data_IF_985520282872
#
_entry.id   IF_985520282872
#
_cell.length_a   1.000
_cell.length_b   1.000
_cell.length_c   1.000
_cell.angle_alpha   90.00
_cell.angle_beta   90.00
_cell.angle_gamma   90.00
#
_symmetry.space_group_name_H-M   'P 1'
#
loop_
_entity.id
_entity.type
_entity.pdbx_description
1 polymer ?
#
# COMPACT_ATOMS: atom_id res chain seq x y z
N UNK A 1 -29.68 52.67 32.44
CA UNK A 1 -29.67 51.83 31.00
C UNK A 1 -28.03 51.77 30.78
N UNK A 2 -26.82 50.72 30.94
CA UNK A 2 -26.18 50.38 30.69
C UNK A 2 -25.83 49.12 29.99
N UNK A 3 -25.40 49.03 28.57
CA UNK A 3 -25.74 47.88 27.48
C UNK A 3 -24.32 47.13 27.87
N UNK A 4 -24.48 45.62 28.18
CA UNK A 4 -24.12 44.50 27.75
C UNK A 4 -22.88 45.03 26.47
N UNK A 5 -21.56 44.51 26.14
CA UNK A 5 -21.36 44.67 25.10
C UNK A 5 -20.63 43.16 24.91
N UNK A 6 -20.51 41.89 24.18
CA UNK A 6 -19.96 40.36 24.70
C UNK A 6 -18.67 40.28 24.27
N UNK A 7 -17.73 40.05 25.22
CA UNK A 7 -16.33 39.60 24.67
C UNK A 7 -16.29 38.27 23.38
N UNK A 8 -16.65 38.47 22.33
CA UNK A 8 -16.30 37.18 21.66
C UNK A 8 -15.89 37.47 20.22
N UNK A 9 -14.42 37.56 20.29
CA UNK A 9 -13.91 37.98 19.06
C UNK A 9 -12.50 37.31 19.11
N UNK A 10 -11.97 36.19 19.90
CA UNK A 10 -10.05 36.21 19.65
C UNK A 10 -9.82 34.73 19.40
N UNK A 11 -10.67 33.92 19.62
CA UNK A 11 -10.43 32.19 19.32
C UNK A 11 -10.37 31.73 17.80
N UNK A 12 -10.88 32.74 16.68
CA UNK A 12 -11.24 32.42 15.22
C UNK A 12 -10.00 32.66 14.44
N UNK A 13 -8.88 32.83 15.33
CA UNK A 13 -7.71 33.78 14.57
C UNK A 13 -6.42 32.59 14.74
N UNK A 14 -6.49 32.13 16.09
CA UNK A 14 -5.35 31.11 16.25
C UNK A 14 -5.46 29.65 15.23
N UNK A 15 -6.41 29.10 15.34
CA UNK A 15 -6.95 27.90 14.32
C UNK A 15 -6.37 28.09 12.68
N UNK A 16 -7.03 29.00 12.55
CA UNK A 16 -6.42 29.88 10.49
C UNK A 16 -4.73 29.87 10.32
N UNK A 17 -4.31 30.35 11.71
CA UNK A 17 -2.51 30.55 11.19
C UNK A 17 -2.23 29.11 11.10
N UNK A 18 -2.57 28.30 12.25
CA UNK A 18 -2.09 26.99 12.33
C UNK A 18 -1.93 25.94 11.17
N UNK A 19 -3.26 26.20 10.85
CA UNK A 19 -3.41 25.21 9.74
C UNK A 19 -2.80 25.76 8.09
N UNK A 20 -2.22 26.90 7.79
CA UNK A 20 -2.31 27.50 6.75
C UNK A 20 -0.51 27.04 7.37
N UNK A 21 0.09 27.19 7.73
CA UNK A 21 1.34 26.95 8.46
C UNK A 21 1.77 25.44 8.21
N UNK A 22 0.42 24.28 8.09
CA UNK A 22 0.93 23.03 8.41
C UNK A 22 1.06 22.76 7.08
N UNK A 23 -0.06 23.31 6.30
CA UNK A 23 -0.26 23.77 4.57
C UNK A 23 2.00 23.90 3.90
N UNK A 24 1.74 25.04 4.46
CA UNK A 24 3.19 25.40 3.74
C UNK A 24 4.19 24.49 4.25
N UNK A 25 4.15 23.92 5.46
CA UNK A 25 5.22 22.92 5.43
C UNK A 25 5.12 21.70 4.60
N UNK A 26 3.93 21.51 4.39
CA UNK A 26 3.75 19.85 3.74
C UNK A 26 4.18 20.32 2.24
N UNK A 27 3.66 21.47 2.03
CA UNK A 27 4.25 21.90 0.28
C UNK A 27 5.61 22.15 0.47
N UNK A 28 6.31 22.56 1.18
CA UNK A 28 8.21 22.49 1.26
C UNK A 28 8.53 21.26 1.52
N UNK A 29 8.11 20.50 2.23
CA UNK A 29 8.22 19.12 2.49
C UNK A 29 7.99 18.08 0.82
N UNK A 30 7.38 18.55 0.43
CA UNK A 30 6.91 17.51 -1.02
C UNK A 30 7.95 18.54 -2.12
N UNK A 31 8.15 19.73 -1.86
CA UNK A 31 8.81 20.08 -2.96
C UNK A 31 10.50 19.38 -3.03
N UNK A 32 11.06 19.09 -1.68
CA UNK A 32 11.87 18.94 -1.35
C UNK A 32 12.05 17.46 -1.42
N UNK A 33 11.59 16.63 -1.82
CA UNK A 33 11.13 15.00 -1.65
C UNK A 33 11.10 14.72 -3.14
N UNK A 34 9.92 15.48 -3.96
CA UNK A 34 9.88 15.19 -5.33
C UNK A 34 10.30 16.24 -5.90
N UNK A 35 11.76 15.47 -6.81
CA UNK A 35 12.50 16.10 -8.04
C UNK A 35 12.31 14.81 -9.42
N UNK A 36 11.53 15.30 -9.97
CA UNK A 36 10.67 14.07 -10.74
C UNK A 36 9.99 15.18 -11.58
N UNK A 37 9.78 14.93 -13.66
CA UNK A 37 9.56 15.34 -14.47
C UNK A 37 8.44 14.97 -14.17
N UNK A 38 7.59 13.48 -13.62
CA UNK A 38 6.36 12.86 -13.75
C UNK A 38 5.51 13.82 -12.36
N UNK A 39 4.34 13.16 -12.18
CA UNK A 39 3.09 13.58 -11.49
C UNK A 39 2.62 13.13 -9.82
N UNK A 40 2.65 13.53 -9.03
CA UNK A 40 1.85 13.22 -8.07
C UNK A 40 0.50 14.04 -7.64
N UNK A 41 -0.32 13.85 -7.08
CA UNK A 41 -0.97 14.50 -6.45
C UNK A 41 -1.50 13.92 -4.76
N UNK A 42 -1.30 14.65 -3.87
CA UNK A 42 -1.62 14.62 -2.08
C UNK A 42 -2.52 15.01 -1.55
N UNK A 43 -3.06 14.59 -0.74
CA UNK A 43 -4.41 14.73 -0.11
C UNK A 43 -4.32 14.57 1.14
N UNK A 44 -4.78 15.09 2.09
CA UNK A 44 -4.17 14.99 3.88
C UNK A 44 -5.67 15.26 4.34
N UNK A 45 -6.35 14.63 4.53
CA UNK A 45 -7.81 14.95 6.05
C UNK A 45 -7.06 14.85 7.18
N UNK A 46 -7.82 15.02 8.03
CA UNK A 46 -7.55 15.22 9.51
C UNK A 46 -9.09 15.35 10.00
N UNK A 47 -9.88 14.77 11.13
CA UNK A 47 -10.85 15.16 11.70
C UNK A 47 -11.90 15.55 10.93
N UNK A 48 -12.09 14.79 9.58
CA UNK A 48 -12.83 15.29 8.18
C UNK A 48 -12.82 16.38 7.93
N UNK A 49 -11.54 17.47 8.00
CA UNK A 49 -11.41 18.27 7.29
C UNK A 49 -9.82 18.57 6.20
N UNK A 50 -10.24 18.85 5.54
CA UNK A 50 -8.75 19.03 4.32
C UNK A 50 -7.88 19.76 5.40
N UNK A 51 -6.42 19.09 5.11
CA UNK A 51 -5.41 19.77 5.52
C UNK A 51 -4.69 20.16 4.93
N UNK A 52 -4.39 19.45 3.61
CA UNK A 52 -3.42 19.73 2.48
C UNK A 52 -4.44 19.10 1.11
N UNK A 53 -4.41 19.54 0.16
CA UNK A 53 -4.55 19.32 -1.10
C UNK A 53 -3.98 19.86 -2.55
N UNK A 54 -2.89 19.28 -3.10
CA UNK A 54 -1.85 19.73 -3.95
C UNK A 54 -1.49 18.69 -4.90
N UNK A 55 -1.27 19.24 -6.09
CA UNK A 55 -0.71 18.58 -7.15
C UNK A 55 0.90 18.84 -8.11
N UNK A 56 1.90 18.57 -7.61
CA UNK A 56 3.02 18.58 -8.13
C UNK A 56 3.50 17.87 -9.90
N UNK A 57 4.31 18.43 -10.28
CA UNK A 57 4.76 17.82 -11.92
C UNK A 57 3.98 17.78 -12.90
N UNK A 58 4.08 16.94 -14.00
CA UNK A 58 3.39 16.57 -15.15
C UNK A 58 2.62 15.90 -15.34
N UNK A 59 1.29 16.08 -15.43
CA UNK A 59 0.67 14.79 -15.67
C UNK A 59 0.41 13.93 -17.17
N UNK A 60 0.62 15.38 -18.35
CA UNK A 60 1.57 14.66 -19.47
C UNK A 60 2.87 15.27 -19.18
N UNK A 61 3.72 14.12 -20.07
CA UNK A 61 5.20 14.58 -19.80
C UNK A 61 5.46 15.21 -21.50
N UNK A 62 4.72 14.72 -22.42
CA UNK A 62 4.79 15.06 -23.62
C UNK A 62 4.64 15.96 -24.40
N UNK A 63 3.66 16.64 -23.67
CA UNK A 63 2.59 18.01 -23.88
C UNK A 63 2.71 18.80 -22.79
N UNK A 64 3.65 18.90 -21.39
CA UNK A 64 3.65 19.23 -20.49
C UNK A 64 2.62 19.78 -20.30
N UNK A 65 1.62 19.17 -20.09
CA UNK A 65 0.15 19.38 -19.23
C UNK A 65 0.63 19.55 -17.62
N UNK A 66 0.12 20.53 -16.54
CA UNK A 66 0.52 19.69 -15.57
C UNK A 66 -0.16 19.46 -14.43
N UNK A 67 0.05 19.10 -13.60
CA UNK A 67 -0.66 18.31 -12.71
C UNK A 67 -2.02 18.85 -11.99
N UNK A 68 -2.94 18.34 -11.94
CA UNK A 68 -3.85 18.95 -11.16
C UNK A 68 -4.81 18.20 -9.91
N UNK A 69 -5.32 18.33 -9.10
CA UNK A 69 -6.05 17.12 -8.10
C UNK A 69 -7.02 16.50 -8.50
N UNK A 70 -7.82 17.02 -9.50
CA UNK A 70 -8.48 16.11 -10.39
C UNK A 70 -8.52 15.57 -11.53
N UNK A 71 -7.20 15.37 -11.82
CA UNK A 71 -6.28 14.10 -12.51
C UNK A 71 -6.52 12.46 -12.10
N UNK A 72 -7.32 11.91 -13.05
CA UNK A 72 -7.99 10.21 -12.84
C UNK A 72 -6.23 9.24 -12.94
N UNK A 73 -5.86 8.92 -11.83
CA UNK A 73 -4.71 7.60 -11.41
C UNK A 73 -5.31 6.75 -12.00
N UNK A 74 -4.86 5.77 -12.44
CA UNK A 74 -4.77 3.79 -12.09
C UNK A 74 -4.61 3.61 -10.74
N UNK A 75 -5.41 3.18 -9.64
CA UNK A 75 -5.64 2.54 -8.37
C UNK A 75 -4.45 1.69 -8.02
N UNK A 76 -4.41 0.75 -8.96
CA UNK A 76 -3.55 -0.40 -9.00
C UNK A 76 -4.73 -1.39 -7.74
N UNK A 77 -3.94 -1.62 -6.84
CA UNK A 77 -4.36 -2.65 -5.64
C UNK A 77 -5.02 -2.02 -4.56
N UNK A 78 -4.86 -0.97 -4.50
CA UNK A 78 -5.83 0.13 -4.03
C UNK A 78 -7.46 -0.68 -4.04
N UNK A 79 -8.16 -1.04 -5.10
CA UNK A 79 -9.09 -1.59 -5.44
C UNK A 79 -9.45 -2.49 -4.91
N UNK A 80 -8.47 -3.19 -4.06
CA UNK A 80 -9.18 -4.61 -3.33
C UNK A 80 -10.03 -3.86 -2.19
N UNK A 81 -9.77 -2.78 -1.87
CA UNK A 81 -10.63 -2.02 -0.83
C UNK A 81 -12.14 -2.12 -1.40
N UNK A 82 -12.65 -1.88 -2.27
CA UNK A 82 -13.62 -1.43 -2.69
C UNK A 82 -14.53 -2.77 -2.98
N UNK A 83 -13.45 -4.54 -4.00
CA UNK A 83 -13.67 -5.41 -3.89
C UNK A 83 -14.13 -6.27 -2.33
N UNK A 84 -13.62 -5.50 -1.39
CA UNK A 84 -13.74 -6.54 0.01
C UNK A 84 -15.18 -5.83 0.00
N UNK A 85 -15.13 -4.67 0.37
CA UNK A 85 -16.60 -3.90 0.51
C UNK A 85 -17.62 -4.89 0.04
N UNK A 86 -17.81 -5.02 -0.91
CA UNK A 86 -18.62 -5.22 -2.15
C UNK A 86 -18.92 -6.63 -1.52
N UNK A 87 -18.07 -7.79 -1.18
CA UNK A 87 -18.54 -8.91 -0.63
C UNK A 87 -19.36 -9.15 0.45
N UNK A 88 -18.62 -8.32 1.45
CA UNK A 88 -19.01 -7.89 2.70
C UNK A 88 -20.13 -7.63 2.65
N UNK A 89 -21.19 -6.60 1.58
CA UNK A 89 -22.09 -5.66 1.52
C UNK A 89 -23.14 -7.23 0.82
N UNK A 90 -23.01 -7.67 0.18
CA UNK A 90 -23.45 -9.12 -0.60
C UNK A 90 -23.63 -9.78 1.25
N UNK A 91 -22.73 -10.20 1.58
CA UNK A 91 -22.78 -11.33 2.77
C UNK A 91 -23.39 -10.60 3.49
N UNK A 92 -23.86 -9.57 4.14
CA UNK A 92 -24.72 -8.27 5.28
C UNK A 92 -25.85 -8.96 4.17
N UNK A 93 -26.39 -8.50 3.13
CA UNK A 93 -27.45 -8.84 2.28
C UNK A 93 -28.08 -10.28 2.02
N UNK A 94 -27.32 -11.27 2.97
CA UNK A 94 -27.61 -12.74 2.73
C UNK A 94 -27.39 -13.31 1.56
N UNK A 95 -26.71 -13.09 0.65
CA UNK A 95 -26.31 -13.22 -0.92
C UNK A 95 -25.52 -14.05 -0.82
N UNK A 96 -24.63 -13.89 0.04
CA UNK A 96 -23.60 -14.90 -0.01
C UNK A 96 -22.83 -15.19 1.69
N UNK A 97 -22.36 -16.59 1.75
CA UNK A 97 -21.40 -16.12 2.63
C UNK A 97 -19.82 -16.46 2.65
N UNK A 98 -19.24 -15.47 3.35
CA UNK A 98 -17.65 -15.25 3.48
C UNK A 98 -16.69 -16.70 3.88
N UNK A 99 -17.82 -17.73 4.42
CA UNK A 99 -17.32 -19.50 4.56
C UNK A 99 -18.01 -20.00 3.79
N UNK A 100 -18.21 -19.57 2.48
CA UNK A 100 -18.35 -20.42 1.28
C UNK A 100 -17.39 -21.14 0.75
N UNK A 101 -17.53 -22.03 0.56
CA UNK A 101 -16.61 -22.86 -0.39
C UNK A 101 -16.28 -22.33 -1.74
N UNK A 102 -14.96 -21.74 -2.58
CA UNK A 102 -15.09 -21.27 -3.69
C UNK A 102 -16.02 -22.32 -4.77
N UNK A 103 -15.79 -24.03 -4.62
CA UNK A 103 -16.53 -24.42 -5.41
C UNK A 103 -17.94 -23.86 -5.85
N UNK A 104 -18.83 -23.44 -5.09
CA UNK A 104 -20.15 -23.38 -5.01
C UNK A 104 -19.96 -22.05 -6.31
N UNK A 105 -19.14 -21.60 -6.90
CA UNK A 105 -19.31 -20.28 -7.56
C UNK A 105 -17.83 -20.96 -8.81
N UNK A 106 -17.21 -21.56 -8.75
CA UNK A 106 -16.38 -22.50 -9.52
C UNK A 106 -16.01 -23.85 -9.52
N UNK A 107 -17.16 -24.70 -9.63
CA UNK A 107 -17.53 -26.19 -9.51
C UNK A 107 -16.11 -27.12 -10.40
N UNK A 108 -15.39 -26.69 -11.27
CA UNK A 108 -14.45 -26.99 -11.82
C UNK A 108 -12.85 -26.71 -11.02
N UNK A 109 -12.66 -25.75 -10.13
CA UNK A 109 -11.19 -25.03 -10.19
C UNK A 109 -10.52 -25.98 -8.64
N UNK A 110 -9.51 -26.40 -9.32
CA UNK A 110 -8.87 -27.41 -8.91
C UNK A 110 -8.08 -26.64 -7.54
N UNK A 111 -8.50 -27.57 -6.41
CA UNK A 111 -8.42 -26.88 -5.10
C UNK A 111 -7.14 -28.14 -4.14
N UNK A 112 -6.94 -29.35 -4.96
CA UNK A 112 -5.88 -30.39 -4.31
C UNK A 112 -7.22 -31.37 -3.37
N UNK A 113 -7.88 -31.04 -3.62
CA UNK A 113 -9.01 -31.41 -2.69
C UNK A 113 -8.99 -31.16 -1.21
N UNK A 114 -8.82 -29.57 -0.80
CA UNK A 114 -8.74 -28.79 0.28
C UNK A 114 -10.01 -27.55 -0.22
N UNK A 115 -10.69 -27.51 1.05
CA UNK A 115 -11.81 -26.67 0.87
C UNK A 115 -11.12 -24.83 0.76
N UNK A 116 -11.63 -24.29 -0.22
CA UNK A 116 -10.93 -22.80 0.00
C UNK A 116 -12.69 -21.96 0.08
N UNK A 117 -12.25 -20.86 1.12
CA UNK A 117 -13.39 -20.28 1.41
C UNK A 117 -13.04 -18.92 0.43
N UNK A 118 -14.66 -18.10 0.42
CA UNK A 118 -14.21 -16.48 -0.08
C UNK A 118 -13.21 -15.81 1.09
N UNK A 119 -13.56 -16.30 2.44
CA UNK A 119 -12.18 -15.62 3.35
C UNK A 119 -11.02 -15.82 3.05
N UNK A 120 -10.23 -16.86 2.68
CA UNK A 120 -9.45 -17.17 2.45
C UNK A 120 -8.96 -16.37 1.19
N UNK A 121 -9.78 -16.07 -0.01
CA UNK A 121 -9.50 -15.11 -0.92
C UNK A 121 -9.21 -14.02 -0.51
N UNK A 122 -9.87 -13.14 0.33
CA UNK A 122 -10.04 -11.83 0.71
C UNK A 122 -8.88 -11.61 1.69
N UNK A 123 -8.49 -12.59 2.61
CA UNK A 123 -7.11 -12.59 3.62
C UNK A 123 -5.55 -12.83 2.68
N UNK A 124 -5.31 -12.94 1.24
CA UNK A 124 -4.49 -14.02 0.87
C UNK A 124 -3.79 -15.34 1.66
N UNK A 125 -4.76 -15.87 2.21
CA UNK A 125 -4.75 -16.98 2.61
C UNK A 125 -4.96 -18.09 2.00
N UNK A 126 -5.52 -18.81 0.83
CA UNK A 126 -6.22 -19.52 -0.41
C UNK A 126 -5.11 -20.69 -0.23
N UNK A 127 -4.01 -20.21 -0.57
CA UNK A 127 -2.96 -21.24 -1.23
C UNK A 127 -2.59 -21.39 -2.99
N UNK A 128 -3.69 -20.48 -3.76
CA UNK A 128 -3.66 -20.11 -5.26
C UNK A 128 -2.62 -19.38 -5.56
N UNK A 129 -2.47 -20.02 -6.22
CA UNK A 129 -0.96 -19.15 -7.57
C UNK A 129 -1.82 -17.76 -7.81
N UNK A 130 -1.02 -16.95 -7.82
CA UNK A 130 -0.80 -15.25 -8.43
C UNK A 130 -0.71 -15.72 -9.95
N UNK A 131 -1.89 -15.43 -10.94
CA UNK A 131 -1.86 -15.35 -11.87
C UNK A 131 -0.54 -14.27 -12.83
N UNK A 132 -0.24 -13.16 -11.73
CA UNK A 132 0.99 -12.24 -11.93
C UNK A 132 2.19 -12.82 -11.49
N UNK A 133 2.15 -13.46 -10.98
CA UNK A 133 3.45 -14.35 -10.73
C UNK A 133 3.95 -15.28 -11.28
N UNK A 134 3.09 -15.86 -12.09
CA UNK A 134 3.16 -16.65 -13.28
C UNK A 134 4.16 -16.42 -14.53
N UNK A 135 5.01 -17.26 -15.28
CA UNK A 135 5.58 -16.66 -16.35
C UNK A 135 5.09 -16.67 -17.77
N UNK A 136 4.05 -17.40 -17.74
CA UNK A 136 2.73 -16.86 -18.82
C UNK A 136 2.16 -15.69 -18.97
N UNK A 137 2.31 -14.76 -17.92
CA UNK A 137 1.60 -13.85 -17.89
C UNK A 137 3.04 -12.56 -18.37
N UNK A 138 2.87 -12.52 -19.65
CA UNK A 138 4.19 -12.07 -20.64
C UNK A 138 4.15 -10.66 -21.38
N UNK A 139 4.39 -9.57 -21.61
CA UNK A 139 4.15 -9.29 -22.23
C UNK A 139 3.14 -8.52 -23.50
N UNK A 140 3.46 -9.79 -24.39
CA UNK A 140 2.21 -10.00 -25.45
C UNK A 140 1.28 -10.06 -24.50
N UNK A 141 0.97 -11.29 -23.84
CA UNK A 141 -0.45 -11.32 -22.51
C UNK A 141 -0.91 -9.76 -22.17
N UNK A 142 0.15 -9.67 -21.64
CA UNK A 142 -0.86 -8.26 -21.67
C UNK A 142 -1.40 -7.39 -22.07
N UNK A 143 -1.03 -7.18 -23.20
CA UNK A 143 -2.21 -6.66 -24.29
C UNK A 143 -3.12 -7.33 -24.56
N UNK A 144 -3.49 -8.39 -24.13
CA UNK A 144 -4.72 -9.30 -24.72
C UNK A 144 -6.23 -8.86 -24.01
N UNK A 145 -7.39 -8.63 -23.86
CA UNK A 145 -8.45 -9.02 -23.32
C UNK A 145 -9.06 -10.22 -22.91
N UNK A 146 -9.41 -10.46 -21.56
CA UNK A 146 -10.23 -11.29 -21.23
C UNK A 146 -11.08 -10.92 -20.47
N UNK A 147 -12.51 -12.24 -20.54
CA UNK A 147 -13.28 -11.57 -19.69
C UNK A 147 -12.69 -12.65 -18.32
N UNK A 148 -13.95 -12.31 -17.50
CA UNK A 148 -13.23 -12.87 -15.97
C UNK A 148 -13.33 -14.39 -15.77
N UNK A 149 -14.10 -15.24 -16.74
CA UNK A 149 -13.81 -17.05 -16.84
C UNK A 149 -12.54 -17.46 -18.10
N UNK A 150 -12.49 -16.37 -19.14
CA UNK A 150 -11.31 -16.93 -20.03
C UNK A 150 -10.39 -16.61 -18.79
N UNK A 151 -9.64 -15.47 -18.31
CA UNK A 151 -8.87 -15.41 -17.39
C UNK A 151 -8.55 -16.25 -16.41
N UNK A 152 -9.73 -16.76 -15.71
CA UNK A 152 -9.38 -17.60 -14.53
C UNK A 152 -9.14 -18.87 -15.17
N UNK A 153 -9.71 -19.36 -16.23
CA UNK A 153 -9.35 -20.67 -16.65
C UNK A 153 -7.88 -20.68 -17.66
N UNK A 154 -7.32 -19.62 -18.16
CA UNK A 154 -6.35 -19.43 -18.85
C UNK A 154 -4.64 -19.76 -17.88
N UNK A 155 -5.23 -18.85 -16.37
CA UNK A 155 -4.42 -18.97 -15.33
C UNK A 155 -4.13 -19.93 -14.17
N UNK A 156 -5.47 -20.92 -14.52
CA UNK A 156 -5.48 -22.29 -13.52
C UNK A 156 -4.68 -23.37 -13.41
N UNK A 157 -4.18 -23.20 -12.23
CA UNK A 157 -3.03 -24.36 -12.16
C UNK A 157 -3.79 -25.35 -11.03
N UNK A 158 -3.32 -27.09 -11.50
CA UNK A 158 -3.56 -27.70 -10.39
C UNK A 158 -2.90 -28.11 -8.95
N UNK A 159 -2.19 -26.97 -8.74
CA UNK A 159 -1.45 -27.38 -7.29
C UNK A 159 -1.55 -25.83 -6.98
N UNK A 160 -1.43 -26.58 -5.83
CA UNK A 160 -1.44 -24.31 -4.41
C UNK A 160 -0.13 -24.47 -4.02
N UNK A 161 0.18 -23.01 -3.95
CA UNK A 161 1.40 -22.76 -3.03
C UNK A 161 2.00 -23.43 -1.68
N UNK A 162 0.68 -23.57 -0.88
CA UNK A 162 0.12 -23.75 0.38
C UNK A 162 -0.85 -24.42 0.83
N UNK A 163 -1.26 -24.90 1.84
CA UNK A 163 -2.41 -25.46 1.85
C UNK A 163 -3.24 -24.16 2.85
N UNK A 164 -5.14 -24.27 2.37
CA UNK A 164 -5.72 -22.69 3.09
C UNK A 164 -5.24 -22.35 3.93
N UNK A 165 -5.21 -21.03 4.43
CA UNK A 165 -5.35 -20.43 5.52
C UNK A 165 -3.76 -20.99 6.70
N UNK A 166 -3.08 -21.74 6.07
CA UNK A 166 -1.82 -22.26 6.56
C UNK A 166 -0.41 -20.98 6.62
N UNK A 167 -0.51 -19.76 5.51
CA UNK A 167 0.16 -18.98 5.35
C UNK A 167 -0.53 -18.01 4.48
N UNK A 168 0.18 -16.78 4.69
CA UNK A 168 0.23 -15.34 3.84
C UNK A 168 0.57 -15.44 2.69
N UNK A 169 0.29 -15.05 1.46
CA UNK A 169 0.72 -15.05 0.42
C UNK A 169 -0.13 -14.24 -0.53
N UNK A 170 0.34 -12.87 -0.63
CA UNK A 170 -0.31 -11.75 -1.77
C UNK A 170 -0.97 -12.56 -2.75
N UNK A 171 -2.09 -12.14 -2.95
CA UNK A 171 -2.72 -12.84 -4.81
C UNK A 171 -3.69 -12.33 -5.01
N UNK A 172 -3.39 -12.04 -6.82
CA UNK A 172 -4.29 -11.32 -7.35
C UNK A 172 -5.27 -12.30 -8.00
N UNK A 173 -4.77 -13.10 -7.95
CA UNK A 173 -6.09 -14.15 -8.55
C UNK A 173 -7.16 -14.47 -7.50
N UNK A 174 -7.01 -14.44 -6.26
CA UNK A 174 -8.03 -14.29 -5.33
C UNK A 174 -9.23 -13.39 -5.18
N UNK A 175 -8.70 -11.78 -5.45
CA UNK A 175 -9.28 -10.88 -5.66
C UNK A 175 -9.97 -10.74 -7.02
N UNK A 176 -9.25 -10.82 -7.62
CA UNK A 176 -10.04 -10.90 -9.49
C UNK A 176 -10.73 -12.26 -9.55
N UNK A 177 -11.22 -13.32 -8.80
CA UNK A 177 -12.07 -14.00 -8.68
C UNK A 177 -13.10 -13.43 -7.30
N UNK A 178 -12.54 -13.03 -6.80
CA UNK A 178 -13.70 -12.22 -5.50
C UNK A 178 -14.63 -11.42 -6.95
N UNK A 179 -13.66 -10.81 -7.90
CA UNK A 179 -14.79 -9.61 -8.46
C UNK A 179 -15.70 -11.01 -9.36
N UNK A 180 -15.09 -11.80 -9.92
CA UNK A 180 -15.99 -12.71 -10.46
C UNK A 180 -17.37 -13.26 -9.54
N UNK A 181 -16.93 -13.61 -8.35
CA UNK A 181 -18.09 -14.06 -7.01
C UNK A 181 -19.19 -12.84 -7.49
N UNK A 182 -18.99 -11.60 -7.27
CA UNK A 182 -19.91 -10.49 -7.66
C UNK A 182 -20.54 -10.19 -8.22
N UNK A 183 -20.44 -10.58 -9.40
CA UNK A 183 -21.01 -10.62 -10.60
C UNK A 183 -21.80 -11.74 -10.60
N UNK A 184 -21.69 -13.19 -10.38
CA UNK A 184 -22.50 -14.33 -10.24
C UNK A 184 -23.23 -14.31 -9.09
N UNK A 185 -23.19 -13.34 -8.14
CA UNK A 185 -23.97 -13.26 -7.32
C UNK A 185 -25.33 -11.88 -7.23
N UNK A 186 -24.36 -11.66 -7.95
CA UNK A 186 -25.35 -9.95 -8.30
C UNK A 186 -26.14 -9.89 -9.41
N UNK A 187 -25.39 -10.24 -10.40
CA UNK A 187 -26.36 -10.55 -11.85
C UNK A 187 -25.59 -9.24 -12.37
N UNK A 188 -24.74 -8.62 -12.06
CA UNK A 188 -24.44 -7.23 -12.55
C UNK A 188 -23.13 -7.52 -13.10
N UNK A 189 -22.61 -6.83 -14.06
CA UNK A 189 -20.93 -6.05 -14.07
C UNK A 189 -20.72 -5.53 -12.48
N UNK A 190 -19.34 -6.47 -12.67
CA UNK A 190 -18.38 -5.67 -11.51
C UNK A 190 -18.32 -3.80 -11.21
N UNK A 191 -18.24 -3.38 -12.38
CA UNK A 191 -18.37 -2.16 -12.90
C UNK A 191 -19.98 -1.45 -12.23
N UNK A 192 -20.89 -1.80 -12.96
CA UNK A 192 -22.09 -1.64 -12.21
C UNK A 192 -22.67 -1.84 -11.05
N UNK A 193 -22.27 -2.73 -10.50
CA UNK A 193 -22.30 -3.46 -9.12
C UNK A 193 -21.95 -2.23 -8.16
N UNK A 194 -20.61 -1.65 -8.42
CA UNK A 194 -19.37 -0.73 -7.77
C UNK A 194 -20.36 0.12 -8.13
N UNK A 195 -20.26 1.07 -9.08
CA UNK A 195 -20.99 2.63 -9.64
C UNK A 195 -22.83 2.29 -8.47
N UNK A 196 -22.70 1.61 -8.78
CA UNK A 196 -24.56 1.92 -8.14
C UNK A 196 -24.54 1.52 -6.69
N UNK A 197 -23.72 0.69 -6.01
CA UNK A 197 -24.00 0.73 -4.82
C UNK A 197 -23.03 1.80 -3.77
N UNK A 198 -21.93 2.00 -4.56
CA UNK A 198 -21.07 2.90 -3.38
C UNK A 198 -20.30 4.47 -4.49
N UNK A 199 -20.33 4.47 -5.62
CA UNK A 199 -19.70 5.67 -6.17
C UNK A 199 -20.99 6.42 -6.08
N UNK A 200 -21.98 6.03 -6.94
CA UNK A 200 -23.02 7.36 -7.17
C UNK A 200 -23.63 7.75 -5.67
N UNK A 201 -24.03 6.91 -4.49
CA UNK A 201 -24.33 7.36 -3.53
C UNK A 201 -23.63 8.17 -2.63
N UNK A 202 -22.05 7.71 -3.20
CA UNK A 202 -21.61 8.44 -2.30
C UNK A 202 -20.47 9.74 -2.51
N UNK A 203 -21.22 10.18 -3.82
CA UNK A 203 -20.63 11.22 -5.09
C UNK A 203 -19.34 11.49 -4.95
N UNK A 204 -18.73 9.68 -5.73
CA UNK A 204 -17.62 9.54 -6.35
C UNK A 204 -17.26 9.77 -7.65
N UNK A 205 -17.64 11.24 -7.83
CA UNK A 205 -17.68 11.38 -9.34
C UNK A 205 -16.59 11.38 -10.92
N UNK A 206 -15.42 11.08 -9.72
CA UNK A 206 -14.24 11.02 -10.34
C UNK A 206 -13.71 9.40 -10.85
N UNK A 207 -14.31 8.58 -10.24
CA UNK A 207 -13.97 7.07 -10.30
C UNK A 207 -14.88 6.47 -10.93
N UNK A 208 -13.95 5.63 -11.84
CA UNK A 208 -14.16 4.66 -12.48
C UNK A 208 -13.54 3.33 -12.74
N UNK A 209 -14.48 2.28 -13.42
CA UNK A 209 -13.23 0.98 -13.95
C UNK A 209 -12.50 1.94 -15.04
N UNK A 210 -11.07 1.01 -14.95
CA UNK A 210 -10.45 1.27 -15.95
C UNK A 210 -10.61 0.12 -17.31
N UNK A 211 -10.62 1.09 -18.23
CA UNK A 211 -11.33 0.95 -19.72
C UNK A 211 -10.55 2.14 -21.08
N UNK A 212 -9.94 1.29 -21.76
CA UNK A 212 -9.52 2.32 -22.98
C UNK A 212 -10.30 2.64 -24.07
N UNK A 213 -11.76 2.11 -23.89
CA UNK A 213 -12.59 2.52 -24.84
C UNK A 213 -13.43 3.98 -24.27
N UNK A 214 -14.05 3.80 -23.17
CA UNK A 214 -14.97 5.15 -22.69
C UNK A 214 -13.81 6.28 -22.44
N UNK A 215 -14.33 7.61 -22.81
CA UNK A 215 -13.58 9.16 -22.37
C UNK A 215 -13.87 8.90 -20.88
N UNK A 216 -12.91 8.60 -20.47
CA UNK A 216 -12.41 9.52 -19.00
C UNK A 216 -12.07 11.04 -18.86
N UNK A 217 -12.99 11.72 -18.51
CA UNK A 217 -12.25 13.61 -17.99
C UNK A 217 -11.27 13.42 -17.27
N UNK A 218 -9.88 14.24 -17.26
CA UNK A 218 -8.72 14.18 -16.71
C UNK A 218 -7.87 12.48 -16.57
N UNK A 219 -8.41 11.60 -17.06
CA UNK A 219 -7.16 10.54 -17.57
C UNK A 219 -6.25 10.70 -18.08
N UNK A 220 -5.09 10.73 -16.95
CA UNK A 220 -3.55 11.18 -17.37
C UNK A 220 -2.62 9.57 -17.68
N UNK A 221 -1.44 9.64 -18.89
CA UNK A 221 -0.80 8.76 -18.51
C UNK A 221 -0.23 8.24 -17.52
N UNK A 222 0.65 7.28 -18.17
CA UNK A 222 1.68 6.65 -16.83
C UNK A 222 2.75 6.21 -17.27
N UNK A 223 3.70 6.33 -16.68
CA UNK A 223 5.07 6.61 -17.41
C UNK A 223 5.70 5.76 -16.60
N UNK A 224 7.26 4.84 -16.78
CA UNK A 224 8.10 4.38 -16.31
C UNK A 224 9.43 4.72 -16.31
N UNK A 225 10.93 3.97 -15.88
CA UNK A 225 12.08 4.12 -16.11
C UNK A 225 12.52 3.35 -17.04
N UNK A 226 13.72 3.27 -17.62
CA UNK A 226 14.35 1.98 -18.39
C UNK A 226 16.03 2.93 -18.27
N UNK A 227 16.16 1.96 -17.13
CA UNK A 227 17.79 2.76 -16.98
C UNK A 227 17.13 3.75 -16.24
N UNK A 228 17.53 5.18 -16.73
CA UNK A 228 17.91 6.86 -16.35
C UNK A 228 16.86 7.28 -17.80
N UNK A 229 16.53 6.49 -18.54
CA UNK A 229 15.54 7.20 -19.18
C UNK A 229 14.37 7.18 -19.00
N UNK A 230 13.47 8.08 -18.93
CA UNK A 230 11.56 8.39 -18.78
C UNK A 230 10.99 7.50 -19.95
N UNK A 231 10.23 7.16 -20.16
CA UNK A 231 9.42 5.98 -21.03
C UNK A 231 8.04 6.12 -20.54
N UNK A 232 6.89 5.74 -21.52
CA UNK A 232 5.93 5.43 -21.31
C UNK A 232 5.69 4.08 -20.94
N UNK A 233 4.66 4.04 -19.89
CA UNK A 233 4.68 3.08 -19.29
C UNK A 233 4.32 1.78 -20.27
N UNK A 234 4.57 0.51 -20.19
CA UNK A 234 3.93 -0.71 -21.06
C UNK A 234 2.68 -0.98 -20.80
N UNK A 235 1.89 -1.42 -21.93
CA UNK A 235 0.17 -1.10 -21.95
C UNK A 235 0.30 -2.83 -21.31
N UNK A 236 -0.73 -2.55 -20.86
CA UNK A 236 -1.97 -3.59 -19.87
C UNK A 236 -2.75 -3.37 -20.24
N UNK A 237 -3.73 -4.28 -20.85
CA UNK A 237 -5.15 -4.65 -20.60
C UNK A 237 -6.09 -4.56 -19.36
N UNK A 238 -6.63 -3.33 -18.59
CA UNK A 238 -7.94 -2.92 -17.44
C UNK A 238 -8.19 -4.46 -17.30
N UNK A 239 -8.65 -5.15 -18.47
CA UNK A 239 -9.66 -6.58 -18.32
C UNK A 239 -8.97 -7.45 -17.25
N UNK A 240 -7.60 -7.62 -17.20
CA UNK A 240 -6.81 -8.63 -16.67
C UNK A 240 -6.59 -8.21 -14.99
N UNK A 241 -6.34 -7.25 -14.50
CA UNK A 241 -6.07 -6.66 -12.92
C UNK A 241 -7.54 -6.52 -12.39
N UNK A 242 -8.72 -6.35 -13.55
CA UNK A 242 -10.07 -6.54 -13.00
C UNK A 242 -10.08 -5.94 -11.75
N UNK A 243 -11.29 -6.73 -11.03
CA UNK A 243 -11.26 -6.64 -8.97
C UNK A 243 -10.28 -6.57 -8.50
N UNK A 244 -8.93 -6.94 -8.70
CA UNK A 244 -7.74 -6.68 -7.99
C UNK A 244 -6.88 -5.38 -8.23
N UNK A 245 -7.07 -5.00 -9.40
CA UNK A 245 -6.28 -3.45 -9.62
C UNK A 245 -7.02 -2.28 -10.61
N UNK A 246 -7.92 -2.49 -11.33
CA UNK A 246 -8.40 -2.26 -13.04
C UNK A 246 -9.35 -0.48 -12.11
N UNK A 247 -9.35 -0.20 -10.85
CA UNK A 247 -10.35 1.08 -10.82
C UNK A 247 -9.02 2.20 -11.09
N UNK A 248 -9.85 3.39 -11.66
CA UNK A 248 -9.50 4.75 -11.11
C UNK A 248 -9.83 5.30 -10.24
N UNK A 249 -8.91 6.08 -10.04
CA UNK A 249 -9.65 7.63 -9.37
C UNK A 249 -9.10 8.62 -9.25
N UNK A 250 -9.29 9.95 -8.09
CA UNK A 250 -8.26 10.72 -7.58
C UNK A 250 -8.43 11.26 -6.28
N UNK A 251 -7.43 11.65 -5.85
CA UNK A 251 -7.20 12.04 -4.53
C UNK A 251 -8.63 12.22 -3.75
N UNK A 252 -9.36 12.93 -4.05
CA UNK A 252 -10.78 13.25 -3.33
C UNK A 252 -11.80 12.41 -3.37
N UNK A 253 -11.61 12.09 -3.95
CA UNK A 253 -12.96 10.71 -4.40
C UNK A 253 -12.38 9.52 -3.15
N UNK A 254 -11.03 9.62 -3.42
CA UNK A 254 -10.43 8.30 -2.41
C UNK A 254 -10.48 8.74 -0.64
N UNK A 255 -10.73 9.84 -0.55
CA UNK A 255 -10.95 10.53 0.80
C UNK A 255 -12.14 10.20 0.86
N UNK A 256 -13.21 10.85 -0.19
CA UNK A 256 -14.67 10.00 0.64
C UNK A 256 -15.06 8.91 0.74
N UNK A 257 -14.08 7.88 -0.05
CA UNK A 257 -13.84 6.59 0.00
C UNK A 257 -13.63 6.10 1.34
N UNK A 258 -12.59 6.66 1.83
CA UNK A 258 -12.25 6.27 2.92
C UNK A 258 -12.75 6.63 4.33
N UNK A 259 -13.81 8.35 4.29
CA UNK A 259 -14.14 9.13 5.28
C UNK A 259 -15.70 7.50 5.14
N UNK A 260 -16.54 7.21 4.07
CA UNK A 260 -17.41 6.51 4.05
C UNK A 260 -17.40 4.66 4.34
N UNK A 261 -15.73 4.57 4.09
CA UNK A 261 -15.54 3.11 4.72
C UNK A 261 -15.61 3.29 6.27
N UNK A 262 -15.06 4.05 7.09
CA UNK A 262 -14.81 4.52 8.66
C UNK A 262 -16.15 4.46 9.33
N UNK A 263 -17.19 5.62 8.77
CA UNK A 263 -18.34 6.26 9.43
C UNK A 263 -19.31 5.26 8.60
N UNK A 264 -19.27 3.49 8.35
CA UNK A 264 -20.17 2.90 8.19
C UNK A 264 -20.89 2.92 7.40
N UNK A 265 -20.58 3.86 6.35
CA UNK A 265 -21.66 4.24 4.98
C UNK A 265 -21.85 2.85 3.99
N UNK A 266 -20.24 2.49 3.60
CA UNK A 266 -19.74 1.41 2.93
C UNK A 266 -20.42 -0.39 3.10
N UNK A 267 -20.37 -0.48 4.81
CA UNK A 267 -20.34 -1.40 5.35
C UNK A 267 -21.18 -1.47 6.72
N UNK A 268 -21.42 -2.27 7.48
CA UNK A 268 -21.95 -2.19 8.69
C UNK A 268 -20.37 -2.55 9.87
N UNK A 269 -20.68 -1.33 10.97
CA UNK A 269 -19.81 -1.40 11.97
C UNK A 269 -19.07 -3.16 11.91
N UNK A 270 -19.89 -3.99 12.15
CA UNK A 270 -19.40 -5.71 12.60
C UNK A 270 -18.61 -6.01 10.91
N UNK A 271 -19.24 -5.81 9.93
CA UNK A 271 -18.35 -5.99 9.02
C UNK A 271 -17.17 -5.12 8.35
N UNK A 272 -16.90 -3.95 9.08
CA UNK A 272 -15.56 -3.28 9.25
C UNK A 272 -14.84 -3.80 10.18
N UNK A 273 -15.36 -4.04 11.37
CA UNK A 273 -14.26 -4.55 12.65
C UNK A 273 -13.76 -6.36 11.62
N UNK A 274 -14.71 -6.89 11.06
CA UNK A 274 -14.05 -7.90 10.61
C UNK A 274 -13.10 -7.65 9.16
N UNK A 275 -13.09 -6.43 8.16
CA UNK A 275 -12.32 -5.87 7.35
C UNK A 275 -11.17 -5.31 8.09
N UNK A 276 -10.85 -4.99 9.15
CA UNK A 276 -9.72 -4.65 9.45
C UNK A 276 -9.11 -5.33 10.73
N UNK A 277 -9.40 -6.40 11.28
CA UNK A 277 -9.10 -7.59 11.82
C UNK A 277 -7.45 -8.75 11.38
N UNK A 278 -6.58 -8.43 11.85
CA UNK A 278 -5.53 -8.91 11.20
C UNK A 278 -5.93 -10.88 10.93
N UNK A 279 -6.00 -11.54 9.79
CA UNK A 279 -6.23 -13.25 9.89
C UNK A 279 -5.77 -13.68 10.83
N UNK A 280 -5.75 -15.12 11.14
CA UNK A 280 -5.26 -15.96 12.02
C UNK A 280 -4.91 -16.95 11.57
N UNK A 281 -3.72 -17.38 11.01
CA UNK A 281 -3.50 -18.50 10.76
C UNK A 281 -3.70 -19.93 11.34
N UNK A 282 -3.40 -20.97 10.70
CA UNK A 282 -4.24 -22.21 11.38
C UNK A 282 -2.86 -22.85 12.63
N UNK A 283 -2.00 -22.12 12.79
CA UNK A 283 -0.52 -22.05 14.11
C UNK A 283 -0.80 -21.43 15.16
N UNK A 284 -1.63 -20.49 14.84
CA UNK A 284 -2.31 -19.34 15.83
C UNK A 284 -1.57 -17.98 15.44
N UNK A 285 -0.21 -17.79 14.60
CA UNK A 285 -0.09 -16.57 14.81
C UNK A 285 -1.04 -15.67 13.38
N UNK A 286 -0.81 -14.08 13.68
CA UNK A 286 -1.14 -13.60 13.21
C UNK A 286 -0.57 -13.28 12.01
N UNK A 287 -1.30 -12.68 10.65
CA UNK A 287 -0.84 -11.54 9.42
C UNK A 287 -1.04 -10.29 10.25
N UNK A 288 -0.50 -9.63 8.92
CA UNK A 288 -0.62 -8.44 8.83
C UNK A 288 -1.85 -7.59 8.35
N UNK A 289 -2.57 -8.57 7.75
CA UNK A 289 -4.01 -8.57 6.50
C UNK A 289 -4.88 -8.46 7.16
N UNK A 290 -6.13 -7.56 6.81
CA UNK A 290 -7.59 -7.98 7.13
C UNK A 290 -8.14 -8.39 5.74
N UNK A 291 -9.31 -7.49 5.11
CA UNK A 291 -10.04 -7.73 3.88
C UNK A 291 -9.62 -6.75 2.93
N UNK A 292 -8.54 -6.78 2.47
CA UNK A 292 -8.53 -5.20 1.46
C UNK A 292 -7.46 -4.34 2.17
N UNK A 293 -7.19 -4.49 3.34
CA UNK A 293 -6.32 -3.61 3.76
C UNK A 293 -4.84 -3.89 4.60
N UNK A 294 -3.80 -3.41 4.38
CA UNK A 294 -2.92 -4.08 5.73
C UNK A 294 -3.19 -2.98 6.86
N UNK A 295 -3.00 -3.81 8.33
CA UNK A 295 -3.19 -3.26 9.63
C UNK A 295 -1.78 -3.38 10.23
N UNK A 296 -1.15 -2.78 9.52
CA UNK A 296 0.20 -1.63 10.56
C UNK A 296 0.25 -1.06 11.87
N UNK A 297 1.23 -0.55 12.07
CA UNK A 297 1.66 0.18 13.53
C UNK A 297 2.27 1.29 13.00
N UNK A 298 2.62 2.42 13.12
CA UNK A 298 3.45 3.34 13.22
C UNK A 298 3.74 4.70 14.51
N UNK A 299 4.80 4.80 14.40
CA UNK A 299 5.07 5.41 15.90
C UNK A 299 4.11 5.02 17.49
N UNK A 300 4.13 3.93 17.33
CA UNK A 300 3.04 2.97 18.15
C UNK A 300 1.22 3.28 17.89
N UNK A 301 0.91 4.37 16.68
CA UNK A 301 -0.31 4.21 16.60
C UNK A 301 -0.55 3.22 15.44
N UNK A 302 -2.01 2.59 15.26
CA UNK A 302 -2.40 1.77 14.81
C UNK A 302 -2.48 2.38 12.74
N UNK A 303 -2.41 1.49 12.21
CA UNK A 303 -2.44 2.01 10.68
C UNK A 303 -3.70 1.06 9.96
N UNK A 304 -4.62 1.93 9.26
CA UNK A 304 -4.81 0.89 8.08
C UNK A 304 -4.47 1.48 6.39
N UNK A 305 -4.11 0.57 5.66
CA UNK A 305 -3.20 1.16 4.75
C UNK A 305 -3.41 0.30 3.59
N UNK A 306 -3.32 0.83 2.49
CA UNK A 306 -2.97 -0.24 1.06
C UNK A 306 -2.44 0.85 0.13
N UNK A 307 -1.26 0.00 -0.59
CA UNK A 307 -0.28 0.46 -1.66
C UNK A 307 -1.05 -0.04 -3.04
N UNK A 308 -0.84 0.44 -3.83
CA UNK A 308 -1.02 0.27 -5.31
C UNK A 308 0.16 0.15 -6.16
N UNK A 309 0.39 -0.43 -7.00
CA UNK A 309 0.67 -0.76 -8.14
C UNK A 309 0.67 -1.40 -9.19
N UNK A 310 1.00 -0.66 -10.64
CA UNK A 310 0.35 -0.75 -11.80
C UNK A 310 1.01 -0.15 -13.18
N UNK A 311 1.21 -0.59 -13.95
CA UNK A 311 2.04 0.02 -15.06
C UNK A 311 1.66 1.22 -15.32
N UNK A 312 2.99 1.96 -14.72
CA UNK A 312 2.83 3.66 -14.81
C UNK A 312 2.62 4.43 -13.83
N UNK A 313 1.86 3.56 -12.89
CA UNK A 313 1.39 4.35 -11.61
C UNK A 313 1.58 3.81 -9.99
N UNK A 314 2.04 4.23 -9.23
CA UNK A 314 1.65 4.20 -7.30
C UNK A 314 0.85 4.71 -6.73
N UNK A 315 0.19 4.11 -5.86
CA UNK A 315 -0.53 4.97 -4.89
C UNK A 315 -0.41 4.44 -3.64
N UNK A 316 -0.21 5.45 -2.34
CA UNK A 316 -0.44 4.94 -1.55
C UNK A 316 -1.50 5.42 -0.65
N UNK A 317 -2.57 5.07 0.32
CA UNK A 317 -3.69 5.38 0.71
C UNK A 317 -3.28 4.96 2.12
N UNK A 318 -3.20 5.72 3.55
CA UNK A 318 -2.69 5.79 5.08
C UNK A 318 -3.71 5.86 5.62
N UNK A 319 -4.44 5.37 6.42
CA UNK A 319 -5.09 5.57 7.74
C UNK A 319 -4.70 6.06 8.78
N UNK A 320 -4.61 6.82 9.82
CA UNK A 320 -4.50 6.60 11.46
C UNK A 320 -5.91 6.52 12.33
N UNK A 321 -6.58 5.51 12.76
CA UNK A 321 -7.87 5.42 13.02
C UNK A 321 -8.19 6.31 14.05
N UNK A 322 -7.42 6.42 15.10
CA UNK A 322 -6.70 7.23 16.28
C UNK A 322 -6.96 8.44 16.25
N UNK A 323 -6.07 9.24 15.36
CA UNK A 323 -5.90 10.26 14.72
C UNK A 323 -7.30 11.19 14.00
N UNK A 324 -7.90 9.83 13.38
CA UNK A 324 -8.73 10.49 11.97
C UNK A 324 -7.89 10.95 11.18
N UNK A 325 -6.89 10.96 10.80
CA UNK A 325 -5.87 11.15 9.76
C UNK A 325 -5.13 10.24 8.81
N UNK A 326 -6.12 10.79 7.64
CA UNK A 326 -5.87 10.15 6.31
C UNK A 326 -4.87 10.70 5.30
N UNK A 327 -4.03 10.30 5.08
CA UNK A 327 -3.02 11.03 3.57
C UNK A 327 -3.07 9.73 2.78
N UNK A 328 -3.07 10.55 1.32
CA UNK A 328 -3.55 9.72 0.07
C UNK A 328 -2.63 10.15 -1.19
N UNK A 329 -1.55 9.45 -1.71
CA UNK A 329 -0.80 9.91 -2.94
C UNK A 329 -0.85 9.18 -3.76
N UNK A 330 -1.08 9.75 -5.45
CA UNK A 330 -1.02 9.16 -6.36
C UNK A 330 -0.08 9.59 -7.12
N UNK A 331 0.92 8.72 -8.19
CA UNK A 331 1.50 9.14 -8.75
C UNK A 331 1.57 8.21 -10.18
N UNK A 332 1.29 9.24 -11.45
CA UNK A 332 1.54 8.54 -12.67
C UNK A 332 3.38 8.32 -13.14
N UNK A 333 4.10 7.91 -12.17
CA UNK A 333 5.11 6.93 -12.52
C UNK A 333 4.97 5.98 -11.19
N UNK A 334 5.85 4.58 -11.68
CA UNK A 334 6.66 4.07 -10.82
C UNK A 334 7.57 4.03 -10.63
N UNK A 335 8.18 5.24 -10.97
CA UNK A 335 9.50 6.02 -10.67
C UNK A 335 9.62 6.31 -9.18
N UNK A 336 8.72 7.00 -8.73
CA UNK A 336 8.66 8.01 -7.31
C UNK A 336 7.66 6.44 -6.60
N UNK A 337 8.09 6.14 -5.14
CA UNK A 337 7.42 4.92 -3.92
C UNK A 337 6.77 6.76 -3.32
N UNK A 338 5.72 6.28 -3.21
CA UNK A 338 4.90 7.47 -2.34
C UNK A 338 4.97 7.20 -1.03
N UNK A 339 5.31 6.10 -0.76
CA UNK A 339 5.29 5.59 1.06
C UNK A 339 5.55 6.27 1.76
N UNK A 340 6.99 6.81 1.61
CA UNK A 340 8.27 7.53 2.45
C UNK A 340 7.66 8.86 2.55
N UNK A 341 7.15 9.69 1.44
CA UNK A 341 6.41 10.64 1.40
C UNK A 341 5.05 10.64 2.21
N UNK A 342 4.28 9.51 2.02
CA UNK A 342 3.15 10.00 3.36
C UNK A 342 3.54 9.44 4.45
N UNK A 343 4.29 8.77 4.94
CA UNK A 343 4.84 8.37 6.07
C UNK A 343 5.45 9.66 6.47
N UNK A 344 6.60 11.10 5.82
CA UNK A 344 6.92 12.05 6.22
C UNK A 344 5.88 13.18 6.45
N UNK A 345 4.62 12.87 5.74
CA UNK A 345 3.70 14.09 6.16
C UNK A 345 2.71 14.00 7.11
N UNK A 346 2.71 12.23 7.28
CA UNK A 346 1.80 11.68 8.39
C UNK A 346 2.07 12.52 9.67
N UNK A 347 3.36 12.21 9.75
CA UNK A 347 4.53 12.63 10.83
C UNK A 347 4.52 13.64 11.07
N UNK A 348 4.88 14.56 9.99
CA UNK A 348 4.87 16.18 9.94
C UNK A 348 3.37 16.94 11.13
N UNK A 349 2.47 16.07 10.51
CA UNK A 349 1.14 16.13 10.72
C UNK A 349 0.67 15.63 12.09
N UNK A 350 1.37 14.70 12.62
CA UNK A 350 1.03 14.42 13.69
C UNK A 350 1.96 15.05 14.95
N UNK A 351 3.31 15.61 14.55
CA UNK A 351 4.18 16.47 15.33
C UNK A 351 4.64 14.98 15.75
N UNK A 352 4.90 14.31 14.88
CA UNK A 352 5.94 13.05 15.02
C UNK A 352 7.10 13.29 14.74
N UNK A 353 8.27 13.02 15.30
CA UNK A 353 9.60 12.83 14.96
C UNK A 353 9.62 11.87 13.79
N UNK A 354 10.53 12.35 12.50
CA UNK A 354 10.75 11.73 10.81
C UNK A 354 12.03 11.00 11.36
N UNK A 355 12.76 11.60 12.44
CA UNK A 355 14.04 10.68 12.65
C UNK A 355 13.67 9.18 13.43
N UNK A 356 14.42 8.18 13.11
CA UNK A 356 14.07 6.96 13.81
C UNK A 356 14.76 6.75 15.73
N UNK A 357 14.40 6.52 15.90
CA UNK A 357 14.78 6.38 17.77
C UNK A 357 16.26 5.72 17.57
N UNK A 358 17.28 6.95 18.22
CA UNK A 358 18.31 6.04 18.93
C UNK A 358 18.79 5.94 20.50
N UNK A 359 18.86 4.14 20.00
CA UNK A 359 19.21 4.42 21.82
C UNK A 359 20.82 4.35 21.58
N UNK A 360 20.98 4.35 23.00
CA UNK A 360 22.98 4.51 23.02
C UNK A 360 22.89 2.55 23.60
N UNK A 361 24.06 2.24 22.82
CA UNK A 361 24.78 0.92 22.79
C UNK A 361 26.12 1.09 23.62
N UNK A 362 26.62 0.71 24.58
CA UNK A 362 27.35 0.24 25.31
C UNK A 362 28.00 -0.19 24.44
N UNK A 363 30.35 0.11 24.65
CA UNK A 363 31.16 0.02 23.57
C UNK A 363 31.15 -1.97 23.74
N UNK A 364 30.98 -2.52 25.24
CA UNK A 364 30.67 -3.77 25.18
C UNK A 364 29.63 -4.61 24.20
N UNK A 365 28.56 -4.45 23.97
CA UNK A 365 27.20 -4.55 23.08
C UNK A 365 27.69 -4.31 21.64
N UNK A 366 28.45 -2.68 21.49
CA UNK A 366 29.13 -2.72 19.82
C UNK A 366 29.61 -4.30 19.98
N UNK A 367 30.94 -4.52 20.72
CA UNK A 367 31.55 -5.67 20.34
C UNK A 367 30.97 -6.79 19.33
N UNK A 368 29.93 -7.26 20.09
CA UNK A 368 29.19 -8.32 19.78
C UNK A 368 28.44 -8.04 17.94
N UNK A 369 28.96 -7.19 17.43
CA UNK A 369 28.32 -7.21 16.16
C UNK A 369 29.71 -6.90 15.38
N UNK A 370 30.65 -6.18 16.25
CA UNK A 370 31.94 -6.56 14.87
C UNK A 370 32.14 -7.64 14.72
N UNK A 371 32.41 -7.56 12.81
CA UNK A 371 32.99 -8.89 12.47
C UNK A 371 32.81 -8.64 10.70
N UNK A 372 32.92 -9.49 9.83
CA UNK A 372 32.25 -9.61 8.60
C UNK A 372 31.24 -10.44 8.39
N UNK A 373 30.03 -10.15 7.37
CA UNK A 373 28.79 -10.92 7.30
C UNK A 373 29.34 -10.93 5.67
N UNK A 374 28.89 -11.84 5.07
CA UNK A 374 28.74 -12.27 3.48
C UNK A 374 28.02 -12.52 3.05
N UNK A 375 26.99 -11.50 2.21
CA UNK A 375 25.91 -11.61 2.08
C UNK A 375 25.94 -12.12 -0.13
N UNK A 376 27.26 -12.06 -0.47
CA UNK A 376 27.27 -12.85 -1.61
C UNK A 376 28.92 -13.13 -1.69
N UNK A 377 28.81 -14.06 -3.01
CA UNK A 377 30.74 -14.56 -3.04
C UNK A 377 31.23 -12.91 -3.18
N UNK A 378 32.56 -12.62 -3.03
CA UNK A 378 33.09 -10.93 -2.90
C UNK A 378 32.13 -9.60 -2.67
N UNK A 379 30.93 -10.06 -2.07
CA UNK A 379 30.68 -8.76 -1.30
C UNK A 379 30.36 -9.02 0.23
N UNK A 380 31.32 -8.28 1.19
CA UNK A 380 30.95 -8.44 2.57
C UNK A 380 30.26 -7.12 2.98
N UNK A 381 29.72 -7.00 3.91
CA UNK A 381 29.87 -5.87 4.73
C UNK A 381 30.40 -6.24 6.38
N UNK A 382 31.13 -5.24 6.26
CA UNK A 382 32.71 -5.50 7.56
C UNK A 382 31.74 -4.46 8.47
N UNK A 383 31.31 -4.82 9.83
CA UNK A 383 31.08 -4.12 10.83
C UNK A 383 32.07 -3.85 11.79
N UNK A 384 32.69 -2.63 12.18
CA UNK A 384 33.74 -2.28 12.98
C UNK A 384 33.39 -0.99 13.72
N UNK A 385 34.26 -0.64 14.93
CA UNK A 385 34.04 0.66 15.80
C UNK A 385 35.09 1.63 15.32
N UNK A 386 34.73 2.44 15.11
CA UNK A 386 35.55 3.81 14.45
C UNK A 386 35.00 5.05 15.56
N UNK A 387 35.54 5.55 16.23
CA UNK A 387 35.40 6.97 16.91
C UNK A 387 34.23 6.95 17.82
N UNK A 388 34.30 5.42 18.84
CA UNK A 388 33.44 4.69 19.83
C UNK A 388 31.50 4.73 19.23
N UNK A 389 31.94 5.15 17.52
CA UNK A 389 30.97 4.44 17.25
C UNK A 389 30.63 3.16 16.24
N UNK A 390 29.64 2.50 15.78
CA UNK A 390 29.25 1.21 15.56
C UNK A 390 29.43 1.63 13.50
N UNK A 391 30.06 1.26 13.04
CA UNK A 391 30.05 1.58 11.52
C UNK A 391 30.03 0.61 10.51
N UNK A 392 29.08 0.23 9.38
CA UNK A 392 29.36 -0.45 8.11
C UNK A 392 29.75 -0.09 7.12
N UNK A 393 30.63 -1.18 6.52
CA UNK A 393 31.02 -0.46 5.03
C UNK A 393 30.84 -2.03 4.17
N UNK A 394 30.52 -1.74 3.26
CA UNK A 394 30.18 -3.12 2.00
C UNK A 394 30.81 -2.57 1.05
N UNK A 395 31.28 -3.72 0.56
CA UNK A 395 32.96 -3.78 -0.35
C UNK A 395 32.31 -3.12 -1.44
N UNK A 396 33.70 -2.33 -1.35
CA UNK A 396 33.70 -0.80 -2.39
C UNK A 396 32.94 0.04 -1.95
N UNK A 397 32.40 0.61 -1.09
CA UNK A 397 31.79 1.32 -0.26
C UNK A 397 32.34 2.46 0.79
N UNK A 398 31.63 3.57 1.40
CA UNK A 398 32.19 4.45 2.20
C UNK A 398 31.52 3.68 3.09
N UNK A 399 32.07 3.80 4.39
CA UNK A 399 31.87 3.11 5.53
C UNK A 399 30.61 4.11 6.11
N UNK A 400 29.69 3.77 6.38
CA UNK A 400 28.76 4.79 7.30
C UNK A 400 28.57 3.99 8.85
N UNK A 401 27.71 5.01 9.49
CA UNK A 401 27.52 4.38 10.99
C UNK A 401 26.13 4.03 11.41
N UNK A 402 26.41 2.93 11.62
CA UNK A 402 24.94 2.70 12.41
C UNK A 402 24.45 3.21 13.74
N UNK A 403 23.31 3.36 13.47
CA UNK A 403 22.47 3.64 14.81
C UNK A 403 21.64 2.47 15.34
N UNK A 404 21.46 2.50 16.45
CA UNK A 404 20.40 1.18 17.18
C UNK A 404 19.40 2.07 17.27
N UNK A 405 18.35 1.24 16.79
CA UNK A 405 16.64 1.92 17.45
C UNK A 405 16.17 1.06 18.36
N UNK A 406 16.52 -0.26 18.38
CA UNK A 406 16.25 -0.95 19.35
C UNK A 406 17.21 -2.16 19.42
N UNK A 407 17.54 -3.23 20.60
CA UNK A 407 18.45 -4.24 20.48
C UNK A 407 18.52 -5.12 19.34
N UNK A 408 19.94 -5.63 18.38
CA UNK A 408 20.02 -6.09 17.26
C UNK A 408 19.52 -5.22 16.63
N UNK A 409 18.83 -4.66 16.16
CA UNK A 409 18.61 -3.81 14.85
C UNK A 409 19.38 -1.90 14.76
N UNK A 410 19.35 -2.19 13.42
CA UNK A 410 20.20 -0.66 13.17
C UNK A 410 19.61 0.22 12.01
N UNK A 411 19.80 1.32 11.68
CA UNK A 411 19.85 1.67 10.42
C UNK A 411 20.88 2.71 10.15
N UNK A 412 20.78 2.89 9.19
CA UNK A 412 21.94 4.30 8.64
C UNK A 412 21.42 5.68 8.14
N UNK A 413 21.47 6.63 8.65
CA UNK A 413 21.36 7.68 8.29
C UNK A 413 20.51 7.93 6.85
N UNK A 414 22.00 8.21 5.79
CA UNK A 414 22.51 8.11 4.71
C UNK A 414 21.61 7.65 3.66
N UNK A 415 21.13 5.80 3.76
CA UNK A 415 20.73 5.01 3.24
C UNK A 415 19.37 4.73 3.72
N UNK A 416 18.22 4.81 2.72
CA UNK A 416 17.11 3.62 3.22
C UNK A 416 17.38 2.20 3.58
N UNK A 417 18.40 1.95 4.03
CA UNK A 417 18.69 0.63 5.11
C UNK A 417 18.60 -0.06 6.24
N UNK A 418 17.82 -1.19 6.85
CA UNK A 418 17.94 -1.62 8.25
C UNK A 418 19.11 -3.07 8.25
N UNK A 419 19.78 -2.92 9.38
CA UNK A 419 20.70 -4.22 9.91
C UNK A 419 19.76 -5.10 11.08
N UNK A 420 19.40 -6.08 10.56
CA UNK A 420 19.05 -6.51 11.66
C UNK A 420 19.81 -7.83 12.05
N UNK A 421 20.49 -8.06 13.43
CA UNK A 421 21.07 -8.87 13.94
C UNK A 421 20.70 -10.12 14.47
N UNK A 422 20.85 -11.06 14.17
CA UNK A 422 20.35 -12.74 14.71
C UNK A 422 21.11 -12.87 15.38
N UNK A 423 20.99 -13.43 16.08
CA UNK A 423 22.18 -14.49 17.49
C UNK A 423 21.40 -15.82 17.52
N UNK A 424 22.39 -16.62 17.85
CA UNK A 424 21.80 -18.24 18.42
C UNK A 424 23.03 -18.48 19.56
N UNK A 425 21.93 -19.06 20.83
CA UNK A 425 23.08 -19.26 21.78
C UNK A 425 23.98 -17.63 22.80
N UNK A 426 23.17 -16.81 22.27
CA UNK A 426 23.76 -15.42 22.98
C UNK A 426 24.62 -14.74 21.83
N UNK A 427 24.89 -15.42 20.68
CA UNK A 427 26.34 -15.13 19.98
C UNK A 427 25.44 -13.96 18.38
N UNK A 428 25.98 -13.10 17.87
CA UNK A 428 25.44 -12.90 16.72
C UNK A 428 26.13 -13.96 15.65
N UNK A 429 25.01 -14.65 14.98
CA UNK A 429 25.51 -15.47 13.54
C UNK A 429 25.78 -14.82 12.22
N UNK A 430 24.68 -14.09 12.15
CA UNK A 430 24.09 -13.21 10.86
C UNK A 430 23.38 -12.08 11.16
N UNK A 431 23.53 -11.35 9.81
CA UNK A 431 23.33 -9.81 9.63
C UNK A 431 22.52 -10.23 8.52
N UNK A 432 21.19 -9.45 8.88
CA UNK A 432 20.09 -9.46 7.58
C UNK A 432 19.88 -8.19 7.06
N UNK A 433 20.08 -7.91 5.89
CA UNK A 433 20.42 -6.70 5.08
C UNK A 433 18.70 -6.32 4.95
N UNK A 434 17.54 -5.20 5.47
CA UNK A 434 16.77 -5.30 4.75
C UNK A 434 17.07 -3.97 3.86
N UNK A 435 16.83 -4.12 2.90
CA UNK A 435 17.03 -2.97 1.92
C UNK A 435 16.28 -2.75 0.57
N UNK A 436 15.39 -1.88 0.02
CA UNK A 436 14.69 -1.61 -1.19
C UNK A 436 13.47 -2.51 -1.36
N UNK A 437 12.83 -3.18 0.00
CA UNK A 437 11.80 -3.77 0.16
C UNK A 437 12.13 -5.55 0.26
N UNK A 438 13.71 -5.58 0.56
CA UNK A 438 14.11 -7.22 -0.34
C UNK A 438 15.02 -7.53 1.41
N UNK A 439 14.94 -8.83 1.56
CA UNK A 439 15.51 -9.16 3.11
C UNK A 439 16.81 -10.34 2.19
N UNK A 440 18.17 -9.65 2.61
CA UNK A 440 18.88 -10.26 2.68
C UNK A 440 19.77 -10.71 3.46
N UNK A 441 19.92 -12.06 3.71
CA UNK A 441 20.65 -13.01 4.75
C UNK A 441 22.25 -12.87 4.84
N UNK A 442 23.15 -12.46 5.64
CA UNK A 442 24.26 -12.61 5.08
C UNK A 442 25.25 -13.09 6.95
N UNK A 443 25.44 -14.31 6.84
CA UNK A 443 26.19 -15.44 7.59
C UNK A 443 27.23 -14.37 8.11
N UNK A 444 27.49 -14.39 9.45
CA UNK A 444 29.33 -13.98 9.96
C UNK A 444 30.13 -15.05 10.07
N UNK A 445 30.87 -14.95 8.98
CA UNK A 445 32.00 -15.44 8.58
C UNK A 445 33.57 -14.78 9.30
N UNK A 446 33.26 -13.81 10.24
CA UNK A 446 34.63 -13.60 11.02
C UNK A 446 34.14 -13.16 12.52
#
# INVERSE_FOLDING_TARGET
MKRLLPMFFLLVTHFLLSGQQLADRIDSLIKADFDQPTGITVLVTQHGQTRFDGAYGWANVELQIPMHTDDVFRLGSVTKQFTSSAILRLAEQGKLNIQDDIHKYFPGYPTEGHTITIEHLLTHTSGIPSYTDLPEWTPEVHRKDFTPDELIEEFKRDTLDFEPGSRFKYNNTGYFMLGAIIEKVSGMTYEDYLRTQFWEPLGMTHTFYGSNSPIIPNRIPGYAKQGDKLINAPFLSMTQPYAAGSLLSTTGDLAIWNHAVFSDQVISAASRKMAHTPYTLTDGSKTNYGYGWFIGNKWDEPTIEHSGGIHGFLTQSKYFPDQDLYVVILSNCNCFAPGALADKIAGLTLGKSLAKPVIEISAQTMQDYVGEYTLAPGFIITIFIQNDKLMAQATNQAALQLYATKPDLFFIKEVEAELEFVRKEGKVTELILHQGGAAQNAPRTK
#
